data_IF_674131889816
#
_entry.id   IF_674131889816
#
_cell.length_a   1.000
_cell.length_b   1.000
_cell.length_c   1.000
_cell.angle_alpha   90.00
_cell.angle_beta   90.00
_cell.angle_gamma   90.00
#
_symmetry.space_group_name_H-M   'P 1'
#
loop_
_entity.id
_entity.type
_entity.pdbx_description
1 polymer ?
#
# COMPACT_ATOMS: atom_id res chain seq x y z
N UNK A 1 -14.12 8.01 -5.09
CA UNK A 1 -12.66 7.35 -4.66
C UNK A 1 -12.33 7.72 -3.39
N UNK A 2 -11.64 6.46 -2.41
CA UNK A 2 -11.22 7.18 -1.28
C UNK A 2 -9.77 7.62 -1.42
N UNK A 3 -9.74 8.68 -0.85
CA UNK A 3 -8.04 9.26 -0.59
C UNK A 3 -8.00 10.44 0.38
N UNK A 4 -6.64 9.72 0.91
CA UNK A 4 -5.85 9.39 1.23
C UNK A 4 -6.49 8.40 2.30
N UNK A 5 -6.24 6.67 1.61
CA UNK A 5 -6.50 5.82 2.22
C UNK A 5 -6.11 5.18 3.60
N UNK A 6 -5.63 5.78 4.64
CA UNK A 6 -5.03 5.56 5.98
C UNK A 6 -5.25 4.20 6.20
N UNK A 7 -4.13 3.06 6.48
CA UNK A 7 -4.56 2.05 7.15
C UNK A 7 -5.10 2.28 8.71
N UNK A 8 -3.65 2.77 9.58
CA UNK A 8 -4.16 3.21 10.92
C UNK A 8 -5.25 3.86 11.39
N UNK A 9 -5.85 4.56 10.44
CA UNK A 9 -7.30 4.85 11.29
C UNK A 9 -8.56 4.56 10.28
N UNK A 10 -8.20 3.04 9.45
CA UNK A 10 -9.51 2.73 9.06
C UNK A 10 -8.82 1.05 9.19
N UNK A 11 -8.83 0.30 8.51
CA UNK A 11 -8.29 -1.11 8.22
C UNK A 11 -7.70 -1.16 7.12
N UNK A 12 -7.37 -2.32 6.39
CA UNK A 12 -6.42 -3.36 5.35
C UNK A 12 -7.26 -2.76 3.84
N UNK A 13 -7.03 -2.59 2.75
CA UNK A 13 -7.77 -2.18 2.15
C UNK A 13 -8.81 -3.12 1.35
N UNK A 14 -8.29 -4.31 1.43
CA UNK A 14 -9.16 -5.94 1.25
C UNK A 14 -10.42 -5.89 1.32
N UNK A 15 -10.59 -5.03 2.64
CA UNK A 15 -11.61 -5.03 3.83
C UNK A 15 -12.75 -4.43 2.83
N UNK A 16 -12.46 -3.24 2.42
CA UNK A 16 -13.72 -2.19 1.35
C UNK A 16 -13.69 -3.10 0.67
N UNK A 17 -12.70 -3.50 -0.35
CA UNK A 17 -12.71 -3.72 -1.83
C UNK A 17 -13.39 -4.72 -1.87
N UNK A 18 -13.18 -6.00 -0.87
CA UNK A 18 -14.53 -6.64 -0.69
C UNK A 18 -15.09 -6.91 -0.78
N UNK A 19 -16.03 -5.72 0.48
CA UNK A 19 -17.58 -5.65 0.66
C UNK A 19 -17.88 -4.71 -0.54
N UNK A 20 -17.38 -3.51 -0.94
CA UNK A 20 -17.95 -2.99 -1.67
C UNK A 20 -17.96 -2.89 -3.26
N UNK A 21 -16.91 -4.75 -3.87
CA UNK A 21 -17.07 -4.62 -5.05
C UNK A 21 -16.33 -3.39 -5.91
N UNK A 22 -16.64 -3.34 -7.01
CA UNK A 22 -15.61 -2.58 -8.09
C UNK A 22 -16.49 -1.35 -8.25
N UNK A 23 -17.36 -1.01 -7.29
CA UNK A 23 -18.14 0.45 -7.27
C UNK A 23 -17.29 1.32 -6.16
N UNK A 24 -16.49 0.71 -5.52
CA UNK A 24 -15.42 1.45 -4.81
C UNK A 24 -13.94 1.55 -5.29
N UNK A 25 -13.48 2.66 -5.08
CA UNK A 25 -12.24 2.40 -5.91
C UNK A 25 -11.02 3.39 -4.60
N UNK A 26 -10.18 2.89 -4.67
CA UNK A 26 -9.17 2.96 -3.67
C UNK A 26 -7.59 4.00 -3.44
N UNK A 27 -7.38 5.01 -3.20
CA UNK A 27 -5.98 5.66 -3.22
C UNK A 27 -5.47 5.63 -2.08
N UNK A 28 -4.30 4.63 -1.95
CA UNK A 28 -3.45 4.80 -0.71
C UNK A 28 -3.34 3.13 -0.15
N UNK A 29 -3.24 3.30 1.27
CA UNK A 29 -3.55 1.91 1.34
C UNK A 29 -2.19 0.73 1.74
N UNK A 30 -1.28 1.62 2.02
CA UNK A 30 -0.09 1.12 2.17
C UNK A 30 0.70 1.36 3.78
N UNK A 31 0.75 0.33 4.15
CA UNK A 31 0.79 0.61 5.84
C UNK A 31 2.07 1.07 5.90
N UNK A 32 2.19 2.47 6.61
CA UNK A 32 3.31 3.18 6.14
C UNK A 32 4.46 2.81 7.64
N UNK A 33 4.16 1.78 8.89
CA UNK A 33 4.05 0.70 10.22
C UNK A 33 5.46 0.31 9.53
N UNK A 34 4.75 -0.52 8.36
CA UNK A 34 5.39 -1.72 8.12
C UNK A 34 6.81 -1.10 7.04
N UNK A 35 7.05 -0.14 7.13
CA UNK A 35 8.06 0.72 6.03
C UNK A 35 9.21 0.64 7.21
N UNK A 36 8.76 1.21 8.50
CA UNK A 36 9.95 1.57 9.78
C UNK A 36 9.91 -0.36 10.22
N UNK A 37 9.50 -0.79 9.93
CA UNK A 37 10.17 -2.82 10.29
C UNK A 37 11.50 -3.31 9.19
N UNK A 38 11.89 -3.09 8.06
CA UNK A 38 12.45 -3.25 7.56
C UNK A 38 12.06 -3.67 5.54
N UNK A 39 13.33 -4.40 4.81
CA UNK A 39 12.99 -4.80 3.90
C UNK A 39 11.54 -5.95 3.96
N UNK A 40 11.82 -6.95 4.96
CA UNK A 40 10.73 -8.09 5.31
C UNK A 40 9.46 -7.80 5.09
N UNK A 41 8.99 -7.05 5.98
CA UNK A 41 7.99 -6.85 6.63
C UNK A 41 7.33 -5.44 5.11
N UNK A 42 7.87 -4.91 4.41
CA UNK A 42 7.33 -3.88 3.07
C UNK A 42 7.16 -5.03 2.33
N UNK A 43 8.13 -5.82 1.90
CA UNK A 43 7.92 -7.11 1.34
C UNK A 43 6.75 -7.81 1.66
N UNK A 44 6.21 -8.36 2.76
CA UNK A 44 5.07 -9.06 3.32
C UNK A 44 4.36 -8.40 3.27
N UNK A 45 4.29 -7.17 3.71
CA UNK A 45 2.71 -6.21 2.97
C UNK A 45 2.19 -5.99 2.06
N UNK A 46 3.39 -5.20 0.81
CA UNK A 46 3.26 -5.30 -0.03
C UNK A 46 2.45 -6.71 -0.80
N UNK A 47 2.78 -7.70 -0.67
CA UNK A 47 2.28 -9.23 -1.23
C UNK A 47 1.09 -9.32 -0.86
N UNK A 48 0.31 -8.58 -0.05
CA UNK A 48 -0.87 -8.66 0.34
C UNK A 48 -1.84 -8.31 -0.60
N UNK A 49 -1.20 -7.05 -1.43
CA UNK A 49 -1.84 -5.79 -2.35
C UNK A 49 -2.12 -6.38 -3.51
N UNK A 50 -0.81 -7.50 -3.94
CA UNK A 50 -0.80 -8.03 -5.32
C UNK A 50 -2.60 -8.41 -5.81
N UNK A 51 -3.49 -8.91 -5.19
CA UNK A 51 -4.45 -9.16 -5.51
C UNK A 51 -5.53 -8.21 -5.88
N UNK A 52 -5.46 -7.00 -4.84
CA UNK A 52 -6.15 -6.08 -4.86
C UNK A 52 -5.85 -5.40 -5.90
N UNK A 53 -4.29 -5.16 -6.16
CA UNK A 53 -4.12 -4.17 -7.45
C UNK A 53 -4.13 -5.03 -9.30
N UNK A 54 -4.18 -6.13 -9.15
CA UNK A 54 -4.91 -7.00 -10.05
C UNK A 54 -6.53 -6.64 -10.77
N UNK A 55 -6.67 -7.04 -9.19
CA UNK A 55 -8.72 -6.77 -9.60
C UNK A 55 -8.45 -5.21 -10.29
N UNK A 56 -8.27 -4.53 -9.76
CA UNK A 56 -8.30 -2.80 -10.24
C UNK A 56 -9.13 -2.03 -9.37
N UNK A 57 -8.81 -0.60 -9.88
CA UNK A 57 -9.36 0.06 -8.83
C UNK A 57 -8.97 0.33 -8.00
N UNK A 58 -7.74 0.30 -7.87
CA UNK A 58 -6.95 -0.19 -6.58
C UNK A 58 -5.61 0.76 -7.08
N UNK A 59 -4.78 1.87 -6.29
CA UNK A 59 -3.69 2.63 -6.28
C UNK A 59 -2.99 2.73 -5.37
N UNK A 60 -1.91 1.98 -5.08
CA UNK A 60 -1.29 1.58 -3.62
C UNK A 60 -0.28 2.60 -3.46
N UNK A 61 -0.09 3.57 -2.50
CA UNK A 61 1.12 4.14 -2.21
C UNK A 61 0.93 4.68 -0.54
N UNK A 62 1.91 5.12 -0.73
CA UNK A 62 2.37 5.68 1.16
C UNK A 62 1.04 6.42 1.90
N UNK A 63 0.60 5.64 2.50
CA UNK A 63 -0.89 5.89 2.70
C UNK A 63 -1.42 7.27 3.72
N UNK A 64 -0.39 8.25 3.84
CA UNK A 64 0.05 9.70 4.26
C UNK A 64 1.15 10.05 4.06
N UNK A 65 2.01 10.26 5.00
CA UNK A 65 3.35 11.08 5.02
C UNK A 65 4.10 9.35 5.42
N UNK A 66 5.95 9.77 5.26
CA UNK A 66 6.36 8.75 5.57
C UNK A 66 6.77 9.37 6.91
N UNK A 67 6.54 8.47 7.73
CA UNK A 67 7.07 8.27 9.20
C UNK A 67 8.85 8.67 9.40
N UNK A 68 9.14 9.68 10.12
CA UNK A 68 10.52 10.25 10.78
C UNK A 68 11.60 8.94 11.21
N UNK A 69 11.15 7.75 11.73
CA UNK A 69 11.41 6.78 12.21
C UNK A 69 12.02 5.98 10.47
N UNK A 70 11.49 6.14 9.30
CA UNK A 70 11.04 5.12 8.34
C UNK A 70 12.79 5.70 7.89
N UNK A 71 14.11 4.31 7.78
CA UNK A 71 15.28 4.71 6.98
C UNK A 71 15.19 5.51 5.87
N UNK A 72 16.01 5.35 5.23
CA UNK A 72 16.12 6.18 3.95
C UNK A 72 15.84 5.04 2.99
N UNK A 73 16.64 4.30 3.19
CA UNK A 73 17.45 2.54 2.36
C UNK A 73 15.95 1.84 2.41
N UNK A 74 14.91 1.89 3.47
CA UNK A 74 14.18 1.33 3.67
C UNK A 74 12.81 1.66 2.78
N UNK A 75 12.64 3.11 2.68
CA UNK A 75 11.83 3.86 2.09
C UNK A 75 12.20 4.12 0.65
N UNK A 76 13.55 4.04 0.26
CA UNK A 76 13.47 3.77 -1.20
C UNK A 76 13.65 2.29 -1.88
N UNK A 77 13.53 1.04 -0.79
CA UNK A 77 13.08 -0.10 -0.90
C UNK A 77 12.09 -0.42 -1.57
N UNK A 78 11.43 0.34 -0.45
CA UNK A 78 9.91 0.21 -0.85
C UNK A 78 9.50 0.64 -2.12
N UNK A 79 10.02 2.05 -2.84
CA UNK A 79 10.13 2.47 -4.24
C UNK A 79 10.10 1.78 -5.09
N UNK A 80 11.33 1.26 -5.52
CA UNK A 80 11.33 0.08 -6.34
C UNK A 80 11.40 -1.09 -5.81
N UNK A 81 10.82 -1.35 -5.47
CA UNK A 81 9.72 -2.86 -4.85
C UNK A 81 8.27 -2.57 -5.39
N UNK A 82 7.90 -1.36 -4.78
CA UNK A 82 6.61 -1.07 -5.44
C UNK A 82 6.51 -0.92 -6.93
N UNK A 83 7.58 -0.55 -7.11
CA UNK A 83 7.70 -0.04 -8.58
C UNK A 83 7.68 -1.49 -9.67
N UNK A 84 8.46 -2.37 -9.33
CA UNK A 84 9.05 -3.72 -9.62
C UNK A 84 7.72 -4.60 -9.77
N UNK A 85 6.83 -3.99 -8.74
CA UNK A 85 5.77 -4.99 -8.38
C UNK A 85 4.35 -4.55 -9.31
N UNK A 86 4.34 -2.93 -9.20
CA UNK A 86 3.08 -2.41 -9.84
C UNK A 86 3.47 -1.70 -10.79
N UNK A 87 4.50 -1.16 -11.36
CA UNK A 87 4.55 -0.06 -12.56
C UNK A 87 3.80 -0.69 -13.71
N UNK A 88 3.90 0.54 -14.51
CA UNK A 88 2.80 0.21 -16.07
C UNK A 88 4.73 -0.32 -16.85
N UNK A 89 3.79 -0.88 -17.70
CA UNK A 89 4.65 -1.14 -19.23
C UNK A 89 4.30 -0.51 -20.15
#
# INVERSE_FOLDING_TARGET
>A
CLFPFEVNGCAHPSELLNEYGKDLRIMGGVDKIQMGKGPKAIRAYLDTLVPLVERGGYIPFCDHRCPPNVKPEDYLYYLDLKEKMFGMK
#
